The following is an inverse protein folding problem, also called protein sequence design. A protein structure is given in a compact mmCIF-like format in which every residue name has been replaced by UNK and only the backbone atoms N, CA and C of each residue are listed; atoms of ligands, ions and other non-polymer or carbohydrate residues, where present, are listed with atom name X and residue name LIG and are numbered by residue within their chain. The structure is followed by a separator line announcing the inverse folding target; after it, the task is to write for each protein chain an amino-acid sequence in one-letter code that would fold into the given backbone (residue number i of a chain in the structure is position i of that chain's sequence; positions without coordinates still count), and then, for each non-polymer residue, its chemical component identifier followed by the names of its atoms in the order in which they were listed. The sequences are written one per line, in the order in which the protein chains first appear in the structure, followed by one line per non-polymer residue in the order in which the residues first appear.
data_IF_566438659833
#
_entry.id   IF_566438659833
#
_cell.length_a   1.000
_cell.length_b   1.000
_cell.length_c   1.000
_cell.angle_alpha   90.00
_cell.angle_beta   90.00
_cell.angle_gamma   90.00
#
_symmetry.space_group_name_H-M   'P 1'
#
loop_
_entity.id
_entity.type
_entity.pdbx_description
1 polymer ?
#
# COMPACT_ATOMS: atom_id res chain seq x y z
N UNK A 1 2.31 14.63 -25.09
CA UNK A 1 2.47 13.62 -26.27
C UNK A 1 1.69 12.13 -25.37
N UNK A 2 0.48 12.06 -24.80
CA UNK A 2 0.26 10.84 -24.37
C UNK A 2 -0.20 9.55 -25.73
N UNK A 3 0.50 8.54 -25.76
CA UNK A 3 -0.13 7.25 -26.48
C UNK A 3 0.88 6.38 -26.10
N UNK A 4 -0.87 5.30 -26.41
CA UNK A 4 -0.79 3.76 -26.16
C UNK A 4 -0.88 3.58 -24.91
N UNK A 5 -1.87 3.40 -23.89
CA UNK A 5 -2.20 2.72 -22.84
C UNK A 5 -3.26 1.94 -23.59
N UNK A 6 -3.57 0.90 -23.90
CA UNK A 6 -4.59 -0.33 -24.37
C UNK A 6 -5.86 0.54 -23.88
N UNK A 7 -7.16 0.33 -24.42
CA UNK A 7 -8.28 0.68 -24.23
C UNK A 7 -8.43 -0.43 -22.70
N UNK A 8 -8.39 -1.33 -23.35
CA UNK A 8 -8.42 -2.61 -22.93
C UNK A 8 -7.97 -3.00 -21.21
N UNK A 9 -6.54 -2.34 -21.27
CA UNK A 9 -5.85 -2.29 -20.50
C UNK A 9 -6.21 -1.32 -19.30
N UNK A 10 -6.49 -0.40 -19.59
CA UNK A 10 -6.86 0.93 -18.53
C UNK A 10 -8.38 0.20 -18.11
N UNK A 11 -9.44 -0.42 -18.85
CA UNK A 11 -10.38 -1.15 -18.33
C UNK A 11 -10.05 -2.18 -17.22
N UNK A 12 -9.33 -2.89 -17.95
CA UNK A 12 -9.13 -4.34 -16.77
C UNK A 12 -8.65 -3.68 -15.62
N UNK A 13 -7.70 -2.78 -15.13
CA UNK A 13 -7.11 -2.29 -14.33
C UNK A 13 -8.19 -1.55 -13.28
N UNK A 14 -8.99 -1.25 -13.98
CA UNK A 14 -10.53 -0.47 -13.35
C UNK A 14 -11.16 -1.43 -12.56
N UNK A 15 -11.27 -2.76 -12.82
CA UNK A 15 -11.72 -4.28 -12.60
C UNK A 15 -10.88 -4.32 -11.47
N UNK A 16 -9.85 -4.21 -11.57
CA UNK A 16 -8.44 -5.81 -10.85
C UNK A 16 -9.01 -4.66 -9.21
N UNK A 17 -9.43 -5.51 -8.17
CA UNK A 17 -10.39 -5.26 -6.93
C UNK A 17 -8.60 -4.59 -6.59
N UNK A 18 -8.76 -2.98 -5.23
CA UNK A 18 -7.70 -2.38 -4.85
C UNK A 18 -7.17 -3.83 -3.57
N UNK A 19 -6.07 -3.41 -3.98
CA UNK A 19 -4.79 -4.01 -2.76
C UNK A 19 -4.79 -2.50 -1.75
N UNK A 20 -5.56 -2.74 -0.80
CA UNK A 20 -5.24 -1.78 0.35
C UNK A 20 -4.79 -2.26 2.05
N UNK A 21 -3.48 -1.75 1.92
CA UNK A 21 -2.75 -2.25 2.85
C UNK A 21 -2.82 -0.88 3.76
N UNK A 22 -4.04 -1.28 4.56
CA UNK A 22 -4.61 -0.30 5.88
C UNK A 22 -4.23 -0.80 7.07
N UNK A 23 -3.34 -0.28 7.88
CA UNK A 23 -3.25 -0.36 9.29
C UNK A 23 -4.69 -0.28 10.51
N UNK A 24 -4.78 -1.60 10.71
CA UNK A 24 -5.57 -1.40 12.08
C UNK A 24 -5.58 -1.30 13.62
N UNK A 25 -3.85 -1.41 13.35
CA UNK A 25 -3.53 -1.60 15.17
C UNK A 25 -3.27 -3.07 15.41
N UNK A 26 -4.25 -4.34 14.84
CA UNK A 26 -3.73 -5.66 14.94
C UNK A 26 -3.77 -6.24 13.59
N UNK A 27 -2.97 -5.99 13.10
CA UNK A 27 -3.59 -6.58 11.97
C UNK A 27 -1.82 -6.88 10.91
N UNK A 28 -0.91 -6.42 11.54
CA UNK A 28 0.28 -6.76 11.08
C UNK A 28 0.56 -8.24 10.14
N UNK A 29 0.07 -8.94 11.00
CA UNK A 29 -0.08 -10.46 9.81
C UNK A 29 -0.38 -10.27 8.51
N UNK A 30 -2.11 -10.15 8.67
CA UNK A 30 -2.86 -9.44 7.44
C UNK A 30 -1.92 -9.01 6.76
N UNK A 31 -1.71 -7.51 6.71
CA UNK A 31 -0.92 -6.97 6.21
C UNK A 31 0.40 -7.59 5.13
N UNK A 32 1.12 -8.48 6.09
CA UNK A 32 2.21 -8.62 5.00
C UNK A 32 2.02 -10.30 4.18
N UNK A 33 0.80 -10.52 4.60
CA UNK A 33 0.38 -11.90 3.67
C UNK A 33 -0.47 -11.06 2.05
N UNK A 34 -0.72 -9.69 2.61
CA UNK A 34 -1.44 -9.08 1.50
C UNK A 34 -0.49 -9.10 0.74
N UNK A 35 0.79 -8.33 1.15
CA UNK A 35 2.26 -8.40 0.25
C UNK A 35 2.53 -9.56 -0.61
N UNK A 36 2.85 -10.62 0.24
CA UNK A 36 3.13 -12.18 -0.39
C UNK A 36 1.75 -11.80 -1.72
N UNK A 37 0.79 -12.20 -1.14
CA UNK A 37 -0.53 -12.10 -2.32
C UNK A 37 -0.08 -11.45 -3.38
N UNK A 38 -0.01 -10.05 -3.25
CA UNK A 38 0.81 -9.33 -4.53
C UNK A 38 1.98 -9.88 -5.34
N UNK A 39 2.99 -10.63 -4.62
CA UNK A 39 4.02 -10.98 -5.71
C UNK A 39 3.83 -12.33 -6.29
N UNK A 40 2.57 -12.78 -5.34
CA UNK A 40 2.39 -14.45 -6.16
C UNK A 40 1.34 -14.19 -7.21
N UNK A 41 0.91 -12.92 -7.16
CA UNK A 41 -0.29 -12.68 -8.08
C UNK A 41 0.09 -11.17 -9.29
N UNK A 42 1.60 -11.64 -9.26
CA UNK A 42 1.90 -10.65 -10.17
C UNK A 42 1.35 -9.06 -9.98
N UNK A 43 0.92 -8.65 -8.98
CA UNK A 43 0.01 -7.24 -8.84
C UNK A 43 1.31 -6.17 -9.32
N UNK A 44 0.89 -5.35 -10.00
CA UNK A 44 1.76 -3.98 -10.15
C UNK A 44 1.90 -2.75 -8.90
N UNK A 45 1.24 -2.83 -7.96
CA UNK A 45 1.06 -2.61 -6.69
C UNK A 45 0.60 -2.64 -5.45
N UNK A 46 0.53 -2.00 -4.49
CA UNK A 46 -0.31 -2.11 -3.17
C UNK A 46 -0.50 -0.45 -2.85
N UNK A 47 -1.67 -0.33 -2.82
CA UNK A 47 -2.02 0.86 -2.11
C UNK A 47 -1.95 1.15 -0.48
N UNK A 48 -1.25 1.53 0.34
CA UNK A 48 -1.08 1.94 1.67
C UNK A 48 -1.77 2.77 2.02
N UNK A 49 -3.13 3.00 3.11
CA UNK A 49 -3.70 3.78 3.62
C UNK A 49 -3.84 3.93 4.87
N UNK A 50 -3.45 5.12 5.20
CA UNK A 50 -3.35 5.80 6.48
C UNK A 50 -3.90 7.52 6.78
N UNK A 51 -4.41 7.94 7.91
CA UNK A 51 -4.65 9.24 7.90
C UNK A 51 -4.29 9.95 8.94
N UNK A 52 -3.41 10.96 9.00
CA UNK A 52 -2.89 11.65 9.79
C UNK A 52 -3.33 11.55 11.41
N UNK A 53 -4.76 11.89 11.07
CA UNK A 53 -5.08 11.72 12.50
C UNK A 53 -4.81 11.04 13.42
N UNK A 54 -4.77 9.07 12.60
CA UNK A 54 -4.00 7.89 13.36
C UNK A 54 -2.96 7.97 13.70
N UNK A 55 -2.02 8.76 14.02
CA UNK A 55 -1.04 8.83 14.01
C UNK A 55 -0.65 9.62 15.90
N UNK A 56 -2.16 9.74 16.11
CA UNK A 56 -2.34 10.44 17.33
C UNK A 56 -3.23 9.78 18.31
N UNK A 57 -2.54 9.89 19.40
CA UNK A 57 -3.22 9.23 20.66
C UNK A 57 -4.82 9.67 20.30
N UNK A 58 -6.07 9.01 20.46
CA UNK A 58 -7.39 9.51 20.68
C UNK A 58 -7.68 10.49 18.85
N UNK A 59 -6.60 10.64 17.97
CA UNK A 59 -7.09 11.36 17.18
C UNK A 59 -7.92 10.06 15.94
N UNK A 60 -8.16 8.72 16.00
CA UNK A 60 -9.30 7.98 15.88
C UNK A 60 -9.86 6.88 16.61
N UNK A 61 -10.88 6.53 16.03
CA UNK A 61 -11.74 5.42 17.17
C UNK A 61 -10.88 4.35 17.64
N UNK A 62 -9.76 4.00 16.28
CA UNK A 62 -8.90 2.60 16.54
C UNK A 62 -7.79 3.02 17.27
N UNK A 63 -7.14 4.05 17.52
CA UNK A 63 -6.24 4.75 18.03
C UNK A 63 -6.71 5.54 19.11
N UNK A 64 -6.86 4.94 20.63
CA UNK A 64 -6.80 5.96 21.57
C UNK A 64 -5.63 6.13 22.66
N UNK A 65 -4.97 5.24 22.51
CA UNK A 65 -3.94 5.71 23.83
C UNK A 65 -2.64 5.82 23.32
N UNK A 66 -1.55 6.32 23.75
CA UNK A 66 -0.40 5.92 23.31
C UNK A 66 0.48 5.05 22.84
N UNK A 67 0.29 3.99 23.48
CA UNK A 67 0.52 2.57 23.60
C UNK A 67 -0.47 2.15 22.31
N UNK A 68 -0.84 1.91 21.80
CA UNK A 68 -1.88 1.92 20.84
C UNK A 68 -1.18 2.64 19.16
N UNK A 69 -0.51 3.62 19.46
CA UNK A 69 0.94 4.19 18.37
C UNK A 69 1.89 4.25 18.42
N UNK A 70 2.20 3.95 19.84
CA UNK A 70 3.80 3.03 19.91
C UNK A 70 3.70 2.27 19.39
N UNK A 71 2.47 1.05 19.54
CA UNK A 71 2.70 -0.46 18.65
C UNK A 71 1.93 -0.18 16.97
N UNK A 72 1.77 1.07 16.58
CA UNK A 72 1.17 0.91 15.56
C UNK A 72 2.69 1.65 14.69
N UNK A 73 3.44 2.39 15.28
CA UNK A 73 4.98 2.63 14.37
C UNK A 73 5.23 1.35 14.80
N UNK A 74 5.49 0.61 15.81
CA UNK A 74 6.65 -0.79 15.58
C UNK A 74 5.68 -1.98 14.48
N UNK A 75 4.48 -1.79 14.29
CA UNK A 75 4.23 -2.69 12.69
C UNK A 75 4.38 -2.12 11.88
N UNK A 76 4.36 -0.79 11.51
CA UNK A 76 4.84 0.11 10.60
C UNK A 76 6.22 -0.77 10.27
N UNK A 77 7.02 -0.35 11.10
CA UNK A 77 8.60 -0.94 10.83
C UNK A 77 8.58 -1.94 10.35
N UNK A 78 8.31 -2.96 11.05
CA UNK A 78 8.45 -4.29 10.46
C UNK A 78 7.67 -4.35 9.06
N UNK A 79 6.31 -4.00 8.90
CA UNK A 79 5.89 -4.02 7.10
C UNK A 79 6.82 -3.32 6.33
N UNK A 80 7.43 -2.25 6.60
CA UNK A 80 8.30 -1.58 5.55
C UNK A 80 9.80 -2.09 5.47
N UNK A 81 10.29 -2.83 6.75
CA UNK A 81 11.70 -3.79 6.56
C UNK A 81 10.97 -5.18 5.58
N UNK A 82 9.79 -5.74 6.44
CA UNK A 82 9.58 -6.91 5.01
C UNK A 82 9.04 -6.73 3.59
N UNK A 83 8.16 -4.92 3.52
CA UNK A 83 8.23 -4.74 1.91
C UNK A 83 9.87 -4.38 1.13
N UNK A 84 10.36 -4.09 1.72
CA UNK A 84 11.94 -3.28 1.25
C UNK A 84 12.72 -4.78 1.07
N UNK A 85 12.48 -5.85 2.16
CA UNK A 85 12.90 -7.49 1.92
C UNK A 85 12.21 -8.27 0.37
N UNK A 86 11.39 -7.59 0.26
CA UNK A 86 10.66 -8.33 -1.08
C UNK A 86 10.55 -7.43 -2.31
N UNK A 87 11.40 -6.43 -2.50
CA UNK A 87 11.89 -5.32 -3.48
C UNK A 87 10.24 -4.71 -3.89
N UNK A 88 9.43 -4.25 -3.13
CA UNK A 88 8.71 -3.05 -2.73
C UNK A 88 9.15 -1.50 -2.73
N UNK A 89 9.05 -0.61 -3.71
CA UNK A 89 9.66 0.58 -3.77
C UNK A 89 8.24 1.43 -3.14
N UNK A 90 8.72 2.45 -2.45
CA UNK A 90 7.52 3.38 -1.85
C UNK A 90 7.39 4.74 -2.84
N UNK A 91 6.50 5.17 -3.36
CA UNK A 91 6.15 5.95 -4.13
C UNK A 91 4.97 6.69 -3.47
N UNK A 92 4.45 8.05 -4.54
CA UNK A 92 3.53 8.62 -4.71
C UNK A 92 2.60 7.82 -5.66
N UNK A 93 1.51 8.38 -5.55
CA UNK A 93 0.46 7.91 -6.93
C UNK A 93 0.71 8.74 -8.25
N UNK A 94 1.47 9.98 -8.16
CA UNK A 94 2.01 10.51 -9.12
C UNK A 94 3.26 9.91 -9.80
N UNK A 95 3.99 9.38 -8.87
CA UNK A 95 5.35 8.85 -9.90
C UNK A 95 4.81 7.23 -10.36
N UNK A 96 4.26 6.57 -9.35
CA UNK A 96 3.37 5.39 -10.35
C UNK A 96 2.86 5.32 -11.55
N UNK A 97 2.18 6.17 -11.41
CA UNK A 97 1.72 6.70 -12.83
C UNK A 97 2.65 6.91 -13.58
N UNK A 98 3.84 7.75 -13.35
CA UNK A 98 4.75 7.96 -14.34
C UNK A 98 5.95 6.38 -14.51
N UNK A 99 5.89 5.74 -13.46
CA UNK A 99 6.82 4.40 -13.76
C UNK A 99 5.98 3.62 -14.53
N UNK A 100 4.35 3.44 -14.31
CA UNK A 100 3.57 2.67 -15.15
C UNK A 100 3.47 3.29 -16.51
N UNK A 101 3.55 4.60 -17.43
CA UNK A 101 3.79 5.05 -18.60
C UNK A 101 5.24 4.00 -19.02
N UNK A 102 6.61 4.16 -18.20
CA UNK A 102 7.31 3.78 -19.01
C UNK A 102 7.61 2.41 -18.89
N UNK A 103 6.68 1.92 -18.05
CA UNK A 103 7.08 0.47 -18.11
C UNK A 103 6.21 -0.17 -19.55
N UNK A 104 5.25 0.93 -20.45
CA UNK A 104 4.57 0.29 -21.45
C UNK A 104 5.33 0.69 -22.96
N UNK A 105 6.80 1.23 -22.85
CA UNK A 105 7.51 1.83 -23.81
C UNK A 105 8.84 0.94 -23.88
#
# INVERSE_FOLDING_TARGET
MFHNVSLVRRGLMYLLPKNWLRPNGRNLKQMKILLRNCILYNKSNVEFMLHSSELMPGGSPRFKTEQSIEKLYSDLELLFIDANNNNFEGCTLSEFYQHFLRRQH
#
